data_IF_867026240184
#
_entry.id   IF_867026240184
#
_cell.length_a   1.000
_cell.length_b   1.000
_cell.length_c   1.000
_cell.angle_alpha   90.00
_cell.angle_beta   90.00
_cell.angle_gamma   90.00
#
_symmetry.space_group_name_H-M   'P 1'
#
loop_
_entity.id
_entity.type
_entity.pdbx_description
1 polymer ?
#
# COMPACT_ATOMS: atom_id res chain seq x y z
N UNK A 1 -0.16 3.81 9.00
CA UNK A 1 -1.43 3.68 8.16
C UNK A 1 -1.20 4.25 6.63
N UNK A 2 -1.12 4.76 6.14
CA UNK A 2 -0.56 5.45 4.45
C UNK A 2 0.82 4.60 3.88
N UNK A 3 1.98 4.45 4.53
CA UNK A 3 2.64 4.21 4.36
C UNK A 3 2.68 2.56 4.20
N UNK A 4 1.87 1.53 5.09
CA UNK A 4 1.75 0.28 5.48
C UNK A 4 1.02 -0.15 4.64
N UNK A 5 -0.23 0.02 4.04
CA UNK A 5 -1.19 0.15 3.19
C UNK A 5 -0.43 0.19 2.07
N UNK A 6 0.48 0.76 1.54
CA UNK A 6 0.79 0.90 0.57
C UNK A 6 2.13 -0.01 0.44
N UNK A 7 2.19 -0.13 1.26
CA UNK A 7 3.59 -1.08 1.44
C UNK A 7 3.11 -2.48 1.34
N UNK A 8 2.02 -3.10 2.16
CA UNK A 8 1.53 -3.92 1.83
C UNK A 8 0.72 -4.29 0.27
N UNK A 9 -0.29 -3.52 -0.09
CA UNK A 9 -0.26 -3.74 -1.46
C UNK A 9 0.69 -3.89 -2.48
N UNK A 10 1.86 -3.22 -2.48
CA UNK A 10 3.05 -3.32 -2.98
C UNK A 10 3.64 -4.22 -3.11
N UNK A 11 3.88 -5.31 -2.19
CA UNK A 11 4.09 -6.37 -1.27
C UNK A 11 3.38 -7.75 -2.63
N UNK A 12 2.59 -7.16 -2.08
CA UNK A 12 0.85 -8.25 -2.73
C UNK A 12 1.72 -7.70 -4.37
N UNK A 13 1.35 -7.32 -5.23
CA UNK A 13 1.76 -6.78 -6.46
C UNK A 13 3.09 -7.24 -6.89
N UNK A 14 4.18 -7.42 -6.28
CA UNK A 14 5.58 -8.00 -6.44
C UNK A 14 5.93 -9.22 -5.48
N UNK A 15 4.80 -10.26 -5.11
CA UNK A 15 4.26 -11.36 -5.02
C UNK A 15 5.26 -11.97 -3.37
N UNK A 16 5.55 -10.86 -2.90
CA UNK A 16 6.26 -10.44 -1.83
C UNK A 16 5.29 -11.09 -0.25
N UNK A 17 6.12 -11.76 0.15
CA UNK A 17 5.02 -11.88 1.11
C UNK A 17 5.58 -11.39 2.71
N UNK A 18 4.46 -10.15 3.49
CA UNK A 18 5.13 -9.54 4.22
C UNK A 18 4.52 -9.84 5.87
N UNK A 19 5.32 -10.17 6.35
CA UNK A 19 5.02 -10.35 8.14
C UNK A 19 4.49 -8.91 9.04
N UNK A 20 3.91 -9.49 9.85
CA UNK A 20 3.76 -8.59 10.31
C UNK A 20 5.22 -8.19 11.38
N UNK A 21 5.35 -6.78 11.58
CA UNK A 21 6.73 -6.60 12.83
C UNK A 21 6.38 -6.14 13.95
N UNK A 22 6.96 -6.18 15.07
CA UNK A 22 6.37 -5.90 16.18
C UNK A 22 6.09 -4.25 16.29
N UNK A 23 7.28 -3.28 15.74
CA UNK A 23 6.55 -1.83 15.53
C UNK A 23 5.51 -1.10 15.06
N UNK A 24 5.12 -2.35 13.78
CA UNK A 24 3.73 -1.83 13.09
C UNK A 24 2.52 -2.27 13.83
N UNK A 25 3.03 -3.45 14.89
CA UNK A 25 2.01 -3.20 16.29
C UNK A 25 1.74 -2.18 17.30
N UNK A 26 2.55 -1.35 17.62
CA UNK A 26 2.66 -0.38 18.31
C UNK A 26 1.71 0.53 18.09
N UNK A 27 1.52 0.92 16.85
CA UNK A 27 0.52 1.69 16.25
C UNK A 27 -1.17 1.44 15.86
N UNK A 28 -1.29 0.35 15.54
CA UNK A 28 -2.44 0.14 15.33
C UNK A 28 -4.06 0.59 16.61
N UNK A 29 -3.15 0.56 17.88
CA UNK A 29 -4.19 0.76 19.05
C UNK A 29 -4.70 2.24 18.16
N UNK A 30 -3.77 3.25 17.80
CA UNK A 30 -4.20 4.31 17.73
C UNK A 30 -4.90 4.91 16.43
N UNK A 31 -4.52 3.51 15.56
CA UNK A 31 -5.14 3.99 14.36
C UNK A 31 -6.54 3.11 14.33
N UNK A 32 -7.25 1.97 14.98
CA UNK A 32 -8.46 1.65 15.62
C UNK A 32 -9.38 2.93 16.04
N UNK A 33 -8.27 3.53 17.41
CA UNK A 33 -9.48 4.69 17.97
C UNK A 33 -9.56 6.14 16.63
N UNK A 34 -8.50 6.51 15.73
CA UNK A 34 -8.39 7.32 14.85
C UNK A 34 -9.90 6.90 13.52
N UNK A 35 -10.03 5.50 13.16
CA UNK A 35 -11.17 5.03 12.82
C UNK A 35 -12.14 4.87 13.03
N UNK A 36 -12.53 4.58 13.99
CA UNK A 36 -13.94 4.82 14.93
C UNK A 36 -14.23 6.02 14.97
N UNK A 37 -13.40 7.03 15.44
CA UNK A 37 -13.69 8.42 15.30
C UNK A 37 -13.80 9.56 14.03
N UNK A 38 -13.27 8.65 12.94
CA UNK A 38 -13.38 8.89 11.61
C UNK A 38 -13.68 7.83 10.47
N UNK A 39 -14.87 7.35 10.28
CA UNK A 39 -14.61 5.77 9.29
C UNK A 39 -13.73 6.30 8.15
N UNK A 40 -14.41 7.71 7.26
CA UNK A 40 -13.79 7.68 6.44
C UNK A 40 -12.05 7.65 6.19
N UNK A 41 -11.45 7.85 7.45
CA UNK A 41 -10.14 7.89 7.40
C UNK A 41 -9.16 6.58 6.85
N UNK A 42 -9.84 5.28 6.87
CA UNK A 42 -9.07 4.10 6.43
C UNK A 42 -9.31 4.67 4.99
N UNK A 43 -10.51 5.00 3.76
CA UNK A 43 -10.60 5.16 2.49
C UNK A 43 -9.31 6.29 2.17
N UNK A 44 -9.82 7.62 3.00
CA UNK A 44 -8.86 8.35 2.62
C UNK A 44 -7.45 7.72 2.46
N UNK A 45 -6.80 6.84 3.53
CA UNK A 45 -5.59 6.33 3.64
C UNK A 45 -5.27 5.54 2.44
N UNK A 46 -6.24 4.53 1.89
CA UNK A 46 -6.08 3.72 0.97
C UNK A 46 -6.20 4.66 0.06
N UNK A 47 -7.01 5.87 -0.49
CA UNK A 47 -6.76 6.33 -1.54
C UNK A 47 -5.20 7.29 -2.02
N UNK A 48 -4.77 7.56 -0.75
CA UNK A 48 -3.45 8.17 -0.82
C UNK A 48 -2.40 6.76 -1.18
N UNK A 49 -2.62 6.16 -0.78
CA UNK A 49 -2.01 4.95 -0.96
C UNK A 49 -1.57 3.93 -1.97
N UNK A 50 -3.34 4.10 -2.52
CA UNK A 50 -3.02 3.83 -3.79
C UNK A 50 -2.37 4.67 -5.12
N UNK A 51 -2.52 6.15 -4.81
CA UNK A 51 -1.55 7.06 -5.49
C UNK A 51 -0.18 6.60 -5.59
N UNK A 52 0.42 6.53 -4.18
CA UNK A 52 1.67 6.85 -3.89
C UNK A 52 2.57 5.12 -4.66
N UNK A 53 1.20 3.97 -4.70
CA UNK A 53 1.86 2.81 -5.56
C UNK A 53 2.12 3.19 -6.75
N UNK A 54 1.00 3.43 -7.38
CA UNK A 54 1.03 4.00 -8.94
C UNK A 54 2.18 4.92 -9.62
N UNK A 55 1.98 5.94 -8.59
CA UNK A 55 3.34 6.67 -8.43
C UNK A 55 4.77 5.81 -8.94
N UNK A 56 4.77 5.26 -7.67
CA UNK A 56 6.17 3.86 -7.65
C UNK A 56 6.28 2.68 -8.91
N UNK A 57 5.08 2.62 -9.21
CA UNK A 57 4.83 1.77 -10.42
C UNK A 57 4.88 2.09 -11.75
N UNK A 58 4.97 3.61 -11.97
CA UNK A 58 4.84 4.86 -13.31
C UNK A 58 6.15 4.82 -13.02
N UNK A 59 7.37 4.43 -11.98
CA UNK A 59 8.50 4.88 -12.27
C UNK A 59 9.47 4.07 -12.55
N UNK A 60 8.96 2.13 -12.58
CA UNK A 60 9.29 1.36 -12.82
C UNK A 60 9.58 1.27 -13.97
N UNK A 61 11.20 1.54 -14.87
CA UNK A 61 10.94 1.71 -16.44
C UNK A 61 10.53 1.34 -17.56
N UNK A 62 10.26 2.34 -17.98
CA UNK A 62 9.54 1.91 -19.37
C UNK A 62 9.23 0.85 -19.56
N UNK A 63 8.46 -0.93 -19.58
CA UNK A 63 8.61 -1.70 -19.98
C UNK A 63 8.45 -1.79 -21.28
N UNK A 64 9.59 -1.42 -21.55
CA UNK A 64 9.52 -2.07 -23.08
C UNK A 64 8.92 -3.21 -23.53
N UNK A 65 7.49 -2.44 -24.57
CA UNK A 65 6.82 -3.66 -24.82
C UNK A 65 7.46 -4.83 -25.34
N UNK A 66 7.41 -5.98 -24.68
CA UNK A 66 7.65 -7.25 -25.24
C UNK A 66 6.29 -7.61 -25.54
N UNK A 67 5.88 -7.19 -26.73
CA UNK A 67 4.49 -7.86 -27.30
C UNK A 67 4.77 -9.19 -27.80
N UNK A 68 4.02 -10.24 -26.30
CA UNK A 68 4.02 -11.17 -26.65
C UNK A 68 3.66 -11.54 -28.04
N UNK A 69 4.32 -11.72 -28.99
CA UNK A 69 3.85 -12.14 -30.46
C UNK A 69 3.62 -13.39 -30.54
N UNK A 70 2.28 -14.09 -31.10
CA UNK A 70 1.93 -15.15 -31.94
C UNK A 70 1.36 -16.19 -30.56
#
# INVERSE_FOLDING_TARGET
>A
MVAEIGAAVQCCILGITSTPKKESAQYLKSWIKRIKDDPDALFKASAKASQAVKFIEGLQEVKTKAKKSA
#
